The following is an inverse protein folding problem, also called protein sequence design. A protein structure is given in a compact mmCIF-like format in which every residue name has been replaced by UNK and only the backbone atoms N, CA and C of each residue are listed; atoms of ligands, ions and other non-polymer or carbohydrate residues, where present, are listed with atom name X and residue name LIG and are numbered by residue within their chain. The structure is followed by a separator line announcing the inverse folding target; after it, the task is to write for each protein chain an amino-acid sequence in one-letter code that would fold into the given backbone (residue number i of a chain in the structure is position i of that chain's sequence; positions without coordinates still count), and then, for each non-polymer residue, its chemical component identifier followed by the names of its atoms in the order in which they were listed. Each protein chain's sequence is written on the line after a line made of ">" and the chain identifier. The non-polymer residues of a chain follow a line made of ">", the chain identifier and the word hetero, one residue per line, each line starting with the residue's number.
data_IF_291345835589
#
_entry.id   IF_291345835589
#
_cell.length_a   1.000
_cell.length_b   1.000
_cell.length_c   1.000
_cell.angle_alpha   90.00
_cell.angle_beta   90.00
_cell.angle_gamma   90.00
#
_symmetry.space_group_name_H-M   'P 1'
#
loop_
_entity.id
_entity.type
_entity.pdbx_description
1 polymer ?
#
# COMPACT_ATOMS: atom_id res chain seq x y z
N UNK A 1 12.62 -32.88 2.08
CA UNK A 1 13.69 -31.55 3.06
C UNK A 1 12.13 -30.68 2.80
N UNK A 2 11.76 -30.27 3.87
CA UNK A 2 10.95 -28.94 4.13
C UNK A 2 11.60 -27.53 3.52
N UNK A 3 11.46 -26.59 2.45
CA UNK A 3 11.54 -25.79 1.97
C UNK A 3 11.92 -24.26 2.77
N UNK A 4 12.77 -23.72 3.76
CA UNK A 4 12.21 -22.57 4.62
C UNK A 4 11.40 -21.40 3.79
N UNK A 5 10.68 -21.09 4.89
CA UNK A 5 9.70 -20.29 4.69
C UNK A 5 10.69 -18.94 4.23
N UNK A 6 10.06 -18.33 3.50
CA UNK A 6 10.49 -16.77 3.19
C UNK A 6 9.49 -15.51 3.38
N UNK A 7 9.69 -15.31 4.25
CA UNK A 7 9.07 -13.72 4.58
C UNK A 7 9.30 -12.29 3.63
N UNK A 8 8.28 -12.10 2.49
CA UNK A 8 8.35 -10.77 1.56
C UNK A 8 7.69 -9.98 2.44
N UNK A 9 8.31 -8.69 2.31
CA UNK A 9 7.76 -7.35 2.69
C UNK A 9 7.62 -6.37 1.38
N UNK A 10 6.47 -6.12 1.17
CA UNK A 10 6.05 -5.33 -0.54
C UNK A 10 6.23 -3.58 0.35
N UNK A 11 6.64 -3.04 0.42
CA UNK A 11 6.94 -1.93 0.77
C UNK A 11 7.19 -0.85 -0.26
N UNK A 12 6.61 0.56 -1.06
CA UNK A 12 7.16 1.21 -1.86
C UNK A 12 7.79 2.59 -1.46
N UNK A 13 7.67 3.09 -0.10
CA UNK A 13 8.38 4.18 0.81
C UNK A 13 10.10 3.49 1.21
N UNK A 14 11.15 3.93 0.78
CA UNK A 14 12.56 3.80 0.72
C UNK A 14 12.82 4.11 2.42
N UNK A 15 12.11 5.08 2.71
CA UNK A 15 12.49 5.65 4.24
C UNK A 15 12.09 4.01 5.04
N UNK A 16 10.87 3.91 5.12
CA UNK A 16 10.00 2.59 6.21
C UNK A 16 10.98 1.26 5.41
N UNK A 17 11.27 0.85 4.11
CA UNK A 17 12.40 0.19 4.04
C UNK A 17 13.72 0.03 4.68
N UNK A 18 13.95 1.11 4.99
CA UNK A 18 15.34 1.38 6.05
C UNK A 18 15.25 0.66 7.05
N UNK A 19 13.67 1.51 7.60
CA UNK A 19 13.60 1.21 9.34
C UNK A 19 12.96 -0.13 9.61
N UNK A 20 12.54 -1.32 8.68
CA UNK A 20 12.21 -2.24 8.64
C UNK A 20 13.61 -2.85 8.40
N UNK A 21 14.61 -2.82 7.45
CA UNK A 21 15.92 -3.31 7.30
C UNK A 21 16.66 -3.24 9.24
N UNK A 22 16.41 -2.18 9.29
CA UNK A 22 17.36 -1.63 10.62
C UNK A 22 16.75 -2.48 11.84
N UNK A 23 15.20 -3.21 11.75
CA UNK A 23 14.29 -3.93 13.11
C UNK A 23 15.01 -5.42 12.73
N UNK A 24 14.79 -5.62 11.65
CA UNK A 24 15.06 -6.94 10.99
C UNK A 24 15.97 -7.47 10.61
N UNK A 25 17.69 -6.72 11.36
CA UNK A 25 18.68 -7.28 10.34
C UNK A 25 19.49 -8.69 11.11
N UNK A 26 18.40 -9.14 11.89
CA UNK A 26 18.80 -10.32 12.33
C UNK A 26 17.98 -11.82 11.91
N UNK A 27 17.26 -10.89 10.67
CA UNK A 27 16.37 -12.24 10.50
C UNK A 27 16.69 -12.21 8.73
N UNK A 28 17.66 -13.38 8.43
CA UNK A 28 18.02 -13.20 7.25
C UNK A 28 17.06 -14.10 5.90
N UNK A 29 15.76 -14.55 6.98
CA UNK A 29 14.48 -15.18 5.77
C UNK A 29 13.73 -14.42 5.29
N UNK A 30 14.10 -12.76 6.08
CA UNK A 30 12.98 -11.31 5.31
C UNK A 30 13.55 -10.60 3.83
N UNK A 31 13.04 -10.56 3.10
CA UNK A 31 13.03 -9.76 1.93
C UNK A 31 12.10 -8.69 1.50
N UNK A 32 12.52 -7.49 1.13
CA UNK A 32 12.11 -6.66 0.63
C UNK A 32 11.87 -6.30 -0.81
N UNK A 33 10.72 -6.52 -1.23
CA UNK A 33 10.22 -6.34 -2.91
C UNK A 33 9.28 -4.67 -3.01
N UNK A 34 10.44 -3.68 -3.87
CA UNK A 34 9.34 -2.34 -3.69
C UNK A 34 8.10 -2.36 -4.67
N UNK A 35 7.47 -3.89 -5.09
CA UNK A 35 6.58 -3.85 -5.82
C UNK A 35 5.98 -4.75 -5.72
N UNK A 36 4.53 -5.17 -5.77
CA UNK A 36 3.74 -6.76 -6.14
C UNK A 36 3.98 -7.39 -7.20
N UNK A 37 4.61 -6.22 -8.53
CA UNK A 37 4.69 -6.94 -9.91
C UNK A 37 6.43 -7.43 -9.48
N UNK A 38 7.32 -7.33 -8.33
CA UNK A 38 8.45 -7.93 -8.65
C UNK A 38 8.20 -9.15 -8.13
N UNK A 39 6.96 -10.11 -7.74
CA UNK A 39 6.60 -11.35 -7.11
C UNK A 39 6.26 -12.21 -7.94
N UNK A 40 7.69 -12.80 -8.45
CA UNK A 40 7.60 -13.78 -9.46
C UNK A 40 7.13 -15.48 -9.06
N UNK A 41 5.63 -15.43 -9.11
CA UNK A 41 5.12 -16.60 -8.21
C UNK A 41 5.00 -17.14 -7.24
N UNK A 42 4.04 -17.23 -6.85
CA UNK A 42 3.53 -17.25 -4.73
C UNK A 42 2.93 -18.71 -4.70
N UNK A 43 3.21 -19.02 -3.88
CA UNK A 43 2.67 -20.36 -2.74
C UNK A 43 3.23 -19.74 -1.28
N UNK A 44 1.47 -19.61 -0.60
CA UNK A 44 1.68 -19.37 0.69
C UNK A 44 0.63 -18.36 1.20
N UNK A 45 0.73 -17.81 2.74
CA UNK A 45 0.05 -16.52 2.69
C UNK A 45 0.02 -15.43 2.26
N UNK A 46 -0.71 -14.34 2.20
CA UNK A 46 -0.31 -12.96 2.04
C UNK A 46 -1.20 -12.38 3.55
N UNK A 47 -0.44 -11.50 3.95
CA UNK A 47 -0.80 -10.78 4.98
C UNK A 47 -0.85 -9.21 4.54
N UNK A 48 -2.19 -8.66 5.02
CA UNK A 48 -2.19 -6.93 4.56
C UNK A 48 -3.25 -6.59 5.34
N UNK A 49 -2.77 -5.75 6.18
CA UNK A 49 -3.36 -4.83 7.18
C UNK A 49 -3.72 -3.61 6.67
N UNK A 50 -4.94 -2.97 6.72
CA UNK A 50 -5.28 -2.05 6.01
C UNK A 50 -4.79 -1.09 5.05
N UNK A 51 -4.16 -2.08 3.91
CA UNK A 51 -3.41 -1.66 2.84
C UNK A 51 -4.65 -0.65 2.18
N UNK A 52 -6.41 -1.67 1.74
CA UNK A 52 -7.22 -1.06 1.12
C UNK A 52 -7.72 0.35 1.68
N UNK A 53 -7.74 0.60 2.68
CA UNK A 53 -8.45 1.51 3.68
C UNK A 53 -7.28 2.77 3.91
N UNK A 54 -6.24 2.25 2.98
CA UNK A 54 -5.11 3.49 2.81
C UNK A 54 -4.99 4.20 1.13
N UNK A 55 -5.61 3.24 0.12
CA UNK A 55 -5.86 3.13 -1.01
C UNK A 55 -6.37 4.72 -1.20
N UNK A 56 -6.14 5.50 -2.50
CA UNK A 56 -6.77 6.07 -2.73
C UNK A 56 -8.05 6.24 -3.11
N UNK A 57 -9.06 6.72 -2.84
CA UNK A 57 -10.63 6.62 -3.39
C UNK A 57 -11.28 7.75 -4.06
N UNK A 58 -11.97 7.55 -4.89
CA UNK A 58 -12.91 8.72 -5.78
C UNK A 58 -14.22 8.31 -5.11
N UNK A 59 -14.89 9.95 -4.59
CA UNK A 59 -15.99 10.16 -3.98
C UNK A 59 -17.07 10.60 -4.91
N UNK A 60 -18.36 9.65 -5.06
CA UNK A 60 -19.17 9.80 -6.06
C UNK A 60 -20.06 10.47 -5.39
N UNK A 61 -21.21 11.61 -5.64
CA UNK A 61 -22.15 12.16 -5.20
C UNK A 61 -23.20 12.31 -6.21
N UNK A 62 -24.31 12.26 -6.01
CA UNK A 62 -25.79 11.97 -6.49
C UNK A 62 -26.47 13.62 -6.42
N UNK A 63 -26.70 14.56 -7.53
CA UNK A 63 -27.36 15.74 -7.54
C UNK A 63 -28.10 15.46 -9.03
N UNK A 64 -29.59 15.86 -8.10
CA UNK A 64 -30.78 16.44 -9.05
C UNK A 64 -30.84 14.76 -10.06
N UNK A 65 -30.40 13.44 -9.62
CA UNK A 65 -30.27 12.42 -10.68
C UNK A 65 -29.14 12.07 -11.48
N UNK A 66 -28.40 12.98 -11.39
CA UNK A 66 -27.03 12.50 -11.96
C UNK A 66 -25.47 12.53 -10.90
N UNK A 67 -24.30 11.33 -11.52
CA UNK A 67 -23.58 11.39 -10.48
C UNK A 67 -22.37 12.02 -10.89
N UNK A 68 -21.79 12.79 -10.08
CA UNK A 68 -20.54 13.88 -9.82
C UNK A 68 -19.21 13.13 -9.43
N UNK A 69 -18.64 13.34 -9.91
CA UNK A 69 -16.70 13.33 -8.63
C UNK A 69 -16.77 14.33 -8.21
N UNK A 70 -16.66 14.43 -6.85
CA UNK A 70 -15.90 14.97 -5.59
C UNK A 70 -14.62 15.67 -5.90
N UNK A 71 -14.20 16.85 -5.89
CA UNK A 71 -13.07 16.86 -6.59
C UNK A 71 -12.84 18.69 -5.47
N UNK A 72 -11.25 18.05 -4.95
CA UNK A 72 -10.51 19.17 -4.57
C UNK A 72 -10.74 20.39 -4.96
N UNK A 73 -11.21 22.05 -4.70
CA UNK A 73 -11.17 22.88 -5.15
C UNK A 73 -10.78 23.95 -4.56
N UNK A 74 -10.04 25.30 -4.89
CA UNK A 74 -9.53 26.27 -3.94
C UNK A 74 -10.36 27.73 -3.84
N UNK A 75 -11.12 28.23 -2.76
CA UNK A 75 -11.88 29.40 -2.97
C UNK A 75 -10.61 30.37 -1.63
N UNK A 76 -10.83 31.58 -1.93
CA UNK A 76 -10.43 32.63 -1.18
C UNK A 76 -9.33 31.97 -0.50
N UNK A 77 -8.47 31.04 -0.51
CA UNK A 77 -7.12 30.54 -0.34
C UNK A 77 -7.59 29.50 1.21
N UNK A 78 -9.13 28.85 0.59
CA UNK A 78 -9.42 28.24 1.20
C UNK A 78 -9.45 26.82 0.52
N UNK A 79 -9.18 25.47 0.86
CA UNK A 79 -9.72 24.34 0.32
C UNK A 79 -10.96 24.01 0.32
N UNK A 80 -11.66 24.05 -0.43
CA UNK A 80 -13.53 23.12 -0.99
C UNK A 80 -13.32 21.82 -1.25
N UNK A 81 -14.61 20.88 -0.99
CA UNK A 81 -14.66 20.00 -1.69
C UNK A 81 -15.41 20.07 -2.87
#
# INVERSE_FOLDING_TARGET
>A
MKTPIQYRIIETSPYHRKLQRELLESCPAVCQLESLTDLNGFEGMIFSNELFDALPVHVIEKENGELFEVMIGLKNEQLVE
#
